data_IF_754725234096
#
_entry.id   IF_754725234096
#
_cell.length_a   1.000
_cell.length_b   1.000
_cell.length_c   1.000
_cell.angle_alpha   90.00
_cell.angle_beta   90.00
_cell.angle_gamma   90.00
#
_symmetry.space_group_name_H-M   'P 1'
#
loop_
_entity.id
_entity.type
_entity.pdbx_description
1 polymer ?
#
# COMPACT_ATOMS: atom_id res chain seq x y z
N UNK A 1 6.78 12.11 -16.99
CA UNK A 1 6.64 10.58 -16.33
C UNK A 1 5.43 10.36 -16.44
N UNK A 2 5.58 8.61 -16.10
CA UNK A 2 4.41 8.13 -16.67
C UNK A 2 3.77 7.48 -15.10
N UNK A 3 2.65 7.45 -15.00
CA UNK A 3 2.20 7.23 -13.55
C UNK A 3 1.55 5.78 -14.10
N UNK A 4 1.45 4.51 -12.70
CA UNK A 4 1.01 3.66 -13.13
C UNK A 4 0.66 2.63 -12.12
N UNK A 5 -0.59 2.11 -11.67
CA UNK A 5 -1.05 1.95 -10.37
C UNK A 5 -0.46 0.40 -10.48
N UNK A 6 0.36 -0.36 -9.35
CA UNK A 6 0.62 -1.88 -9.23
C UNK A 6 -1.08 -2.52 -9.03
N UNK A 7 -1.15 -3.97 -9.88
CA UNK A 7 -2.27 -4.54 -9.47
C UNK A 7 -2.74 -4.10 -8.02
N UNK A 8 -1.93 -4.55 -7.17
CA UNK A 8 -2.08 -4.96 -5.69
C UNK A 8 -2.64 -3.23 -5.16
N UNK A 9 -2.51 -2.31 -5.64
CA UNK A 9 -2.57 -0.86 -5.25
C UNK A 9 -3.66 -0.58 -5.75
N UNK A 10 -4.41 -1.48 -7.04
CA UNK A 10 -5.55 -0.99 -7.43
C UNK A 10 -6.84 -1.65 -6.82
N UNK A 11 -6.26 -2.77 -6.28
CA UNK A 11 -7.21 -3.52 -5.51
C UNK A 11 -7.65 -3.03 -4.12
N UNK A 12 -6.43 -2.69 -3.81
CA UNK A 12 -6.47 -2.00 -1.96
C UNK A 12 -7.15 -0.71 -1.97
N UNK A 13 -7.18 0.40 -3.59
CA UNK A 13 -8.18 1.37 -3.65
C UNK A 13 -9.97 0.93 -3.64
N UNK A 14 -9.97 -0.07 -4.65
CA UNK A 14 -11.16 -0.46 -4.79
C UNK A 14 -12.07 -1.03 -3.39
N UNK A 15 -11.15 -2.27 -2.66
CA UNK A 15 -11.68 -2.22 -1.47
C UNK A 15 -11.81 -1.47 -0.27
N UNK A 16 -11.22 -0.52 -0.29
CA UNK A 16 -10.77 0.59 0.80
C UNK A 16 -12.52 1.29 0.05
N UNK A 17 -12.56 1.83 -0.80
CA UNK A 17 -14.01 2.60 -1.51
C UNK A 17 -14.86 1.85 -1.43
N UNK A 18 -15.08 0.42 -1.12
CA UNK A 18 -16.19 -0.35 -1.55
C UNK A 18 -16.65 -0.30 0.21
N UNK A 19 -15.66 -1.03 1.17
CA UNK A 19 -15.62 -0.77 2.88
C UNK A 19 -16.33 0.12 2.63
N UNK A 20 -16.29 1.69 2.89
CA UNK A 20 -16.60 3.13 3.16
C UNK A 20 -18.10 3.22 2.55
N UNK A 21 -17.89 2.61 1.47
CA UNK A 21 -19.41 2.66 0.73
C UNK A 21 -20.56 1.78 1.23
N UNK A 22 -20.33 1.22 2.01
CA UNK A 22 -21.38 0.17 3.04
C UNK A 22 -21.90 1.35 4.23
N UNK A 23 -20.97 2.31 4.37
CA UNK A 23 -21.70 2.98 5.55
C UNK A 23 -21.96 4.32 5.12
N UNK A 24 -21.25 4.86 3.98
CA UNK A 24 -21.53 6.28 3.72
C UNK A 24 -20.87 6.40 2.26
N UNK A 25 -21.66 6.20 1.40
CA UNK A 25 -20.96 6.60 -0.19
C UNK A 25 -20.63 7.84 -0.60
N UNK A 26 -21.51 8.89 0.08
CA UNK A 26 -20.71 10.36 -0.07
C UNK A 26 -18.66 10.58 0.36
N UNK A 27 -18.82 9.81 1.83
CA UNK A 27 -17.35 9.61 1.45
C UNK A 27 -16.22 8.89 1.05
N UNK A 28 -16.74 7.99 0.60
CA UNK A 28 -16.18 7.08 -0.33
C UNK A 28 -15.92 7.30 -1.87
N UNK A 29 -16.95 8.37 -2.36
CA UNK A 29 -16.58 9.26 -3.31
C UNK A 29 -15.36 10.27 -2.93
N UNK A 30 -15.38 11.00 -1.94
CA UNK A 30 -14.49 11.86 -1.60
C UNK A 30 -13.03 11.56 -1.63
N UNK A 31 -13.31 10.18 -1.01
CA UNK A 31 -11.93 10.03 -0.93
C UNK A 31 -11.44 9.14 -1.65
N UNK A 32 -11.67 8.55 -2.79
CA UNK A 32 -11.51 8.31 -4.73
C UNK A 32 -10.52 9.71 -5.15
N UNK A 33 -11.11 10.67 -4.97
CA UNK A 33 -11.46 12.05 -5.63
C UNK A 33 -9.66 12.16 -4.95
N UNK A 34 -9.82 12.11 -3.71
CA UNK A 34 -8.78 12.91 -2.98
C UNK A 34 -7.66 12.19 -2.95
N UNK A 35 -7.64 10.71 -3.53
CA UNK A 35 -6.37 10.18 -3.84
C UNK A 35 -5.68 10.07 -5.09
N UNK A 36 -7.16 10.22 -6.11
CA UNK A 36 -6.47 10.23 -7.60
C UNK A 36 -5.86 11.52 -8.27
N UNK A 37 -6.64 12.79 -7.06
CA UNK A 37 -6.00 14.07 -7.09
C UNK A 37 -4.33 14.02 -6.68
N UNK A 38 -4.22 13.60 -5.62
CA UNK A 38 -2.86 13.20 -5.08
C UNK A 38 -2.10 12.67 -6.13
N UNK A 39 -2.62 11.78 -6.69
CA UNK A 39 -1.82 10.90 -7.32
C UNK A 39 -1.58 11.15 -8.58
N UNK A 40 -2.62 12.35 -8.91
CA UNK A 40 -2.16 13.08 -10.76
C UNK A 40 -0.79 14.02 -10.39
N UNK A 41 -0.92 14.59 -9.37
CA UNK A 41 0.34 16.00 -8.95
C UNK A 41 1.64 15.32 -8.60
N UNK A 42 1.69 13.77 -8.42
CA UNK A 42 2.47 13.41 -8.76
C UNK A 42 3.26 13.07 -10.13
N UNK A 43 2.63 13.38 -10.90
CA UNK A 43 3.02 13.43 -12.44
C UNK A 43 4.07 14.26 -12.93
N UNK A 44 3.52 15.82 -11.87
CA UNK A 44 4.22 16.89 -12.05
C UNK A 44 5.52 17.29 -10.87
N UNK A 45 5.54 16.49 -9.93
CA UNK A 45 5.90 16.56 -8.65
C UNK A 45 6.45 15.41 -8.33
N UNK A 46 6.84 14.22 -8.92
CA UNK A 46 7.12 12.89 -8.67
C UNK A 46 8.24 12.64 -7.50
N UNK A 47 8.65 13.99 -7.10
CA UNK A 47 9.95 13.90 -5.61
C UNK A 47 9.16 14.69 -4.23
N UNK A 48 7.49 15.44 -4.40
CA UNK A 48 6.71 15.42 -3.65
C UNK A 48 6.40 14.66 -2.53
N UNK A 49 6.31 13.24 -2.30
CA UNK A 49 6.42 12.69 -1.46
C UNK A 49 7.42 12.31 -0.71
N UNK A 50 7.08 12.56 0.91
CA UNK A 50 8.50 12.23 1.95
C UNK A 50 8.73 10.94 2.20
N UNK A 51 9.85 10.53 1.64
CA UNK A 51 10.71 9.16 2.10
C UNK A 51 10.24 9.03 3.15
N UNK A 52 9.72 8.50 4.00
CA UNK A 52 9.58 7.64 5.43
C UNK A 52 9.80 6.57 4.84
N UNK A 53 11.60 6.61 4.86
CA UNK A 53 11.97 5.45 4.51
C UNK A 53 11.57 4.18 5.82
N UNK A 54 11.68 2.53 5.40
CA UNK A 54 11.32 1.84 6.48
C UNK A 54 12.69 2.12 7.08
N UNK A 55 11.96 2.16 8.72
CA UNK A 55 13.43 2.36 9.25
C UNK A 55 14.60 1.05 9.65
N UNK A 56 15.44 1.44 9.85
CA UNK A 56 16.91 0.44 10.24
C UNK A 56 16.21 -0.82 10.74
N UNK A 57 16.38 -2.12 10.00
CA UNK A 57 16.18 -3.47 10.81
C UNK A 57 16.34 -3.83 12.09
N UNK A 58 17.25 -2.73 12.94
CA UNK A 58 16.75 -3.17 14.01
C UNK A 58 15.84 -2.45 14.94
N UNK A 59 14.88 -1.59 14.44
CA UNK A 59 13.73 -0.65 14.38
C UNK A 59 12.54 -1.40 14.35
N UNK A 60 12.50 -2.12 13.40
CA UNK A 60 11.13 -3.16 13.35
C UNK A 60 11.03 -3.88 14.81
N UNK A 61 9.13 -3.39 15.04
CA UNK A 61 8.45 -4.75 15.66
C UNK A 61 8.79 -5.78 15.32
N UNK A 62 9.02 -6.99 16.43
CA UNK A 62 8.98 -8.60 15.72
C UNK A 62 7.76 -9.35 15.58
N UNK A 63 7.54 -10.02 14.57
CA UNK A 63 8.39 -11.26 14.55
C UNK A 63 9.29 -11.21 13.08
N UNK A 64 10.47 -11.80 13.35
CA UNK A 64 11.48 -11.34 11.76
C UNK A 64 10.25 -12.11 10.84
N UNK A 65 10.80 -11.37 9.38
CA UNK A 65 10.20 -12.32 8.41
C UNK A 65 11.25 -13.56 8.34
N UNK A 66 10.34 -14.38 7.53
CA UNK A 66 11.38 -16.17 7.59
C UNK A 66 12.25 -15.66 6.20
N UNK A 67 13.58 -16.04 6.54
CA UNK A 67 14.53 -15.76 5.62
C UNK A 67 14.05 -16.74 4.32
N UNK A 68 13.92 -16.49 3.03
CA UNK A 68 14.27 -18.24 2.62
C UNK A 68 14.82 -19.57 2.88
N UNK A 69 15.79 -19.03 3.55
CA UNK A 69 16.98 -20.30 3.99
C UNK A 69 15.71 -21.04 4.66
N UNK A 70 14.62 -20.67 5.84
CA UNK A 70 14.08 -22.11 6.28
C UNK A 70 13.24 -22.63 6.53
N UNK A 71 12.91 -23.07 4.81
CA UNK A 71 11.63 -23.94 4.17
C UNK A 71 12.50 -24.79 3.87
N UNK A 72 13.76 -25.64 4.42
CA UNK A 72 14.34 -26.59 4.31
C UNK A 72 14.29 -27.42 5.37
N UNK A 73 13.16 -27.88 6.07
CA UNK A 73 13.00 -29.19 6.86
C UNK A 73 11.67 -29.03 7.72
N UNK A 74 10.83 -29.60 7.15
CA UNK A 74 9.74 -30.58 8.26
C UNK A 74 10.31 -31.88 7.81
N UNK A 75 10.24 -32.64 8.68
CA UNK A 75 10.08 -34.08 8.68
C UNK A 75 8.41 -34.30 8.53
N UNK A 76 7.89 -34.75 7.82
CA UNK A 76 6.20 -35.62 7.84
C UNK A 76 6.42 -36.58 9.12
N UNK A 77 5.59 -36.24 10.09
CA UNK A 77 4.91 -37.09 11.02
C UNK A 77 3.73 -37.60 10.68
#
# INVERSE_FOLDING_TARGET
MRLVFAEPAARDLDDIIDYIALDNPPAAEKVYRTIVTATDRLQDFPRSATRDACPPRASCPSPPCPTSSSMKSAPML
#
